data_IF_668804877614
#
_entry.id   IF_668804877614
#
_cell.length_a   1.000
_cell.length_b   1.000
_cell.length_c   1.000
_cell.angle_alpha   90.00
_cell.angle_beta   90.00
_cell.angle_gamma   90.00
#
_symmetry.space_group_name_H-M   'P 1'
#
loop_
_entity.id
_entity.type
_entity.pdbx_description
1 polymer ?
#
# COMPACT_ATOMS: atom_id res chain seq x y z
N UNK A 1 30.80 31.08 -69.79
CA UNK A 1 31.37 31.26 -68.14
C UNK A 1 30.04 30.28 -67.34
N UNK A 2 30.86 29.85 -66.45
CA UNK A 2 30.70 28.30 -66.18
C UNK A 2 29.76 28.40 -64.91
N UNK A 3 29.00 27.19 -65.26
CA UNK A 3 27.77 26.58 -63.93
C UNK A 3 28.11 26.26 -62.73
N UNK A 4 27.96 27.21 -61.69
CA UNK A 4 28.21 26.86 -60.18
C UNK A 4 27.23 26.20 -59.97
N UNK A 5 27.56 24.75 -59.46
CA UNK A 5 26.71 23.47 -58.79
C UNK A 5 26.46 24.35 -57.40
N UNK A 6 25.63 24.17 -57.33
CA UNK A 6 24.70 24.41 -55.49
C UNK A 6 24.84 22.85 -55.04
N UNK A 7 25.54 22.82 -54.37
CA UNK A 7 25.72 21.44 -53.12
C UNK A 7 24.70 21.63 -52.46
N UNK A 8 23.53 20.20 -52.30
CA UNK A 8 22.86 19.93 -51.53
C UNK A 8 23.10 19.57 -50.01
N UNK A 9 23.08 20.75 -49.37
CA UNK A 9 23.67 20.06 -47.67
C UNK A 9 22.38 19.23 -46.96
N UNK A 10 22.56 18.06 -47.10
CA UNK A 10 21.69 17.29 -46.28
C UNK A 10 22.44 17.32 -44.43
N UNK A 11 21.17 17.91 -44.01
CA UNK A 11 21.24 17.71 -42.46
C UNK A 11 21.25 15.78 -41.95
N UNK A 12 21.89 15.13 -41.83
CA UNK A 12 21.32 14.25 -40.83
C UNK A 12 20.50 14.16 -39.60
N UNK A 13 19.85 14.60 -39.30
CA UNK A 13 19.21 14.31 -37.89
C UNK A 13 19.41 13.20 -37.40
N UNK A 14 20.53 13.14 -36.13
CA UNK A 14 20.50 11.41 -35.82
C UNK A 14 19.88 11.64 -34.09
N UNK A 15 18.59 10.73 -34.19
CA UNK A 15 17.60 10.70 -33.47
C UNK A 15 18.02 10.00 -32.56
N UNK A 16 18.60 9.91 -31.61
CA UNK A 16 19.01 9.52 -30.52
C UNK A 16 17.45 9.46 -29.84
N UNK A 17 17.43 8.13 -29.51
CA UNK A 17 16.49 7.48 -28.51
C UNK A 17 16.88 7.71 -27.26
N UNK A 18 15.76 8.29 -26.52
CA UNK A 18 15.90 8.43 -25.24
C UNK A 18 15.25 7.36 -24.84
N UNK A 19 15.84 6.10 -24.46
CA UNK A 19 15.59 5.37 -23.59
C UNK A 19 15.26 5.77 -22.20
N UNK A 20 14.03 5.94 -22.17
CA UNK A 20 13.88 6.45 -20.49
C UNK A 20 13.60 4.87 -19.57
N UNK A 21 14.38 4.59 -18.64
CA UNK A 21 14.21 3.90 -17.97
C UNK A 21 12.57 3.20 -17.27
N UNK A 22 12.02 2.16 -17.68
CA UNK A 22 10.86 1.67 -17.38
C UNK A 22 11.22 1.72 -15.57
N UNK A 23 10.66 2.74 -15.09
CA UNK A 23 10.62 2.58 -13.82
C UNK A 23 9.61 1.62 -13.45
N UNK A 24 9.71 0.39 -13.24
CA UNK A 24 8.81 -1.15 -12.96
C UNK A 24 8.16 -0.52 -11.69
N UNK A 25 7.39 0.14 -11.89
CA UNK A 25 6.42 0.68 -10.58
C UNK A 25 5.64 -0.61 -10.04
N UNK A 26 5.96 -0.83 -9.27
CA UNK A 26 5.46 -2.57 -8.03
C UNK A 26 4.46 -1.53 -7.85
N UNK A 27 3.65 -1.47 -7.73
CA UNK A 27 2.69 -1.12 -6.37
C UNK A 27 2.55 -1.71 -4.99
N UNK A 28 3.14 -0.83 -4.27
CA UNK A 28 3.71 -1.37 -3.04
C UNK A 28 2.82 -2.73 -2.81
N UNK A 29 3.08 -3.84 -2.04
CA UNK A 29 2.21 -5.25 -1.99
C UNK A 29 1.12 -4.68 -0.60
N UNK A 30 -0.02 -3.61 -1.19
CA UNK A 30 -1.25 -3.42 0.09
C UNK A 30 -1.45 -4.21 1.05
N UNK A 31 -2.13 -5.70 0.28
CA UNK A 31 -2.36 -6.68 1.21
C UNK A 31 -1.28 -7.74 1.98
N UNK A 32 -1.02 -7.48 3.29
CA UNK A 32 0.00 -9.04 4.06
C UNK A 32 -0.66 -9.57 4.97
N UNK A 33 0.24 -10.98 4.27
CA UNK A 33 -0.15 -12.02 5.16
C UNK A 33 0.17 -11.99 6.55
N UNK A 34 -0.54 -12.08 7.67
CA UNK A 34 -0.48 -12.11 9.09
C UNK A 34 0.06 -13.26 9.30
N UNK A 35 -0.87 -14.38 9.08
CA UNK A 35 -1.28 -15.53 9.83
C UNK A 35 -2.09 -16.62 8.59
N UNK A 36 -1.31 -17.58 8.17
CA UNK A 36 -2.47 -18.45 7.12
C UNK A 36 -1.82 -19.79 7.95
N UNK A 37 -2.98 -20.57 8.56
CA UNK A 37 -3.12 -21.88 9.05
C UNK A 37 -3.82 -22.60 8.59
N UNK A 38 -4.09 -24.07 9.34
CA UNK A 38 -5.19 -24.56 8.50
C UNK A 38 -6.77 -24.41 9.00
N UNK A 39 -6.94 -23.94 10.18
CA UNK A 39 -7.85 -22.91 10.54
C UNK A 39 -8.49 -22.21 9.97
N UNK A 40 -7.40 -21.15 9.92
CA UNK A 40 -7.71 -19.23 9.36
C UNK A 40 -6.79 -18.72 8.91
N UNK A 41 -7.23 -17.93 7.65
CA UNK A 41 -6.22 -17.06 7.66
C UNK A 41 -6.29 -15.06 7.87
N UNK A 42 -5.35 -14.41 8.09
CA UNK A 42 -5.16 -13.18 8.97
C UNK A 42 -4.88 -12.43 7.53
N UNK A 43 -5.29 -11.65 7.41
CA UNK A 43 -3.97 -10.50 6.28
C UNK A 43 -4.63 -8.93 7.19
N UNK A 44 -3.89 -8.21 6.48
CA UNK A 44 -4.26 -6.62 6.77
C UNK A 44 -4.13 -5.94 5.19
N UNK A 45 -4.93 -4.95 5.11
CA UNK A 45 -5.10 -4.14 3.78
C UNK A 45 -4.21 -2.34 4.38
N UNK A 46 -3.55 -2.44 3.61
CA UNK A 46 -2.34 -1.25 3.80
C UNK A 46 -3.20 -0.13 2.88
N UNK A 47 -4.08 0.55 3.16
CA UNK A 47 -5.10 1.85 2.61
C UNK A 47 -4.05 3.34 2.46
N UNK A 48 -3.77 3.61 3.55
CA UNK A 48 -2.40 5.12 3.64
C UNK A 48 -1.38 3.78 4.12
N UNK A 49 -0.41 5.07 3.34
CA UNK A 49 1.23 4.98 3.56
C UNK A 49 1.55 6.08 4.38
N UNK A 50 2.73 6.35 4.88
CA UNK A 50 3.47 7.86 5.40
C UNK A 50 3.19 8.86 4.22
N UNK A 51 2.57 9.57 4.75
CA UNK A 51 1.87 11.38 4.28
C UNK A 51 2.98 12.20 4.75
N UNK A 52 3.73 12.55 4.27
CA UNK A 52 4.62 13.73 5.00
C UNK A 52 3.81 15.55 4.80
N UNK A 53 2.88 14.99 3.08
CA UNK A 53 1.71 16.51 3.28
C UNK A 53 1.37 16.60 4.43
N UNK A 54 1.15 15.89 5.53
CA UNK A 54 0.31 15.78 6.55
C UNK A 54 0.50 15.43 7.65
N UNK A 55 2.13 15.39 7.97
CA UNK A 55 3.14 15.26 9.05
C UNK A 55 2.57 13.52 9.66
N UNK A 56 2.11 12.86 8.83
CA UNK A 56 1.78 11.30 9.20
C UNK A 56 2.52 10.47 8.92
N UNK A 57 3.80 10.07 10.29
CA UNK A 57 4.90 8.74 9.26
C UNK A 57 4.45 7.85 9.54
N UNK A 58 2.98 7.39 9.90
CA UNK A 58 2.58 6.04 10.05
C UNK A 58 1.74 5.48 8.87
N UNK A 59 1.55 4.11 8.94
CA UNK A 59 0.44 3.33 8.02
C UNK A 59 -0.62 3.23 8.48
N UNK A 60 -1.52 2.96 7.69
CA UNK A 60 -3.58 2.93 8.27
C UNK A 60 -3.49 1.99 7.05
N UNK A 61 -3.77 1.25 8.13
CA UNK A 61 -4.98 -0.69 7.48
C UNK A 61 -5.99 -0.86 8.53
N UNK A 62 -7.00 -2.17 7.31
CA UNK A 62 -7.78 -2.57 8.07
C UNK A 62 -7.08 -3.53 8.06
N UNK A 63 -7.39 -5.04 9.08
CA UNK A 63 -7.30 -6.24 9.55
C UNK A 63 -8.19 -7.21 9.65
N UNK A 64 -8.08 -8.40 8.79
CA UNK A 64 -9.17 -9.38 8.48
C UNK A 64 -9.10 -10.80 9.55
N UNK A 65 -9.99 -11.32 9.32
CA UNK A 65 -9.75 -12.83 9.71
C UNK A 65 -11.06 -13.32 9.00
N UNK A 66 -10.19 -14.67 8.03
CA UNK A 66 -11.04 -16.09 7.56
C UNK A 66 -10.81 -16.92 7.78
N UNK A 67 -12.13 -17.90 8.53
CA UNK A 67 -11.82 -19.18 8.80
C UNK A 67 -11.85 -20.43 7.30
N UNK A 68 -10.79 -20.83 7.38
CA UNK A 68 -10.98 -21.76 6.17
C UNK A 68 -11.75 -22.61 5.96
N UNK A 69 -12.36 -22.67 4.67
CA UNK A 69 -13.89 -23.71 4.85
C UNK A 69 -15.12 -22.30 4.37
N UNK A 70 -14.87 -21.32 5.40
CA UNK A 70 -16.16 -20.21 5.06
C UNK A 70 -15.91 -19.79 3.87
N UNK A 71 -17.74 -19.10 3.22
CA UNK A 71 -17.35 -18.88 2.20
C UNK A 71 -16.66 -17.42 2.11
N UNK A 72 -16.33 -17.16 1.07
CA UNK A 72 -15.45 -15.80 0.44
C UNK A 72 -16.30 -14.70 1.09
N UNK A 73 -17.35 -14.29 0.97
CA UNK A 73 -17.71 -13.19 1.82
C UNK A 73 -17.43 -13.07 3.02
N UNK A 74 -17.36 -14.19 3.64
CA UNK A 74 -17.36 -14.37 5.23
C UNK A 74 -15.85 -14.55 6.19
N UNK A 75 -16.19 -12.71 6.53
CA UNK A 75 -15.23 -12.53 7.33
C UNK A 75 -15.37 -11.63 8.59
N UNK A 76 -14.26 -12.03 9.09
CA UNK A 76 -14.75 -10.94 10.40
C UNK A 76 -13.24 -9.46 10.34
N UNK A 77 -13.97 -8.52 10.62
CA UNK A 77 -12.98 -7.08 10.49
C UNK A 77 -12.56 -7.77 12.41
N UNK A 78 -10.94 -7.50 12.35
CA UNK A 78 -10.43 -7.17 13.77
C UNK A 78 -10.40 -5.80 13.72
N UNK A 79 -9.89 -5.45 12.99
CA UNK A 79 -10.10 -4.09 12.98
C UNK A 79 -10.29 -3.17 11.77
N UNK A 80 -11.29 -2.22 11.87
CA UNK A 80 -11.98 -1.24 10.88
C UNK A 80 -10.79 0.04 10.53
N UNK A 81 -9.63 0.20 11.88
CA UNK A 81 -8.76 1.34 11.54
C UNK A 81 -7.56 0.56 12.31
N UNK A 82 -6.36 0.69 12.00
CA UNK A 82 -5.11 0.69 12.65
C UNK A 82 -3.96 1.55 12.38
N UNK A 83 -3.50 2.09 13.21
CA UNK A 83 -2.30 2.99 12.75
C UNK A 83 -1.14 2.77 13.21
N UNK A 84 -0.17 2.27 12.56
CA UNK A 84 1.07 1.38 12.56
C UNK A 84 2.48 1.95 12.32
N UNK A 85 3.48 1.67 12.88
CA UNK A 85 4.85 2.01 12.66
C UNK A 85 5.41 1.62 11.46
N UNK A 86 6.29 1.67 10.40
CA UNK A 86 7.20 0.99 9.75
C UNK A 86 7.34 -0.37 10.07
N UNK A 87 8.12 0.18 11.13
CA UNK A 87 9.09 -1.26 11.91
C UNK A 87 8.01 -2.04 12.19
N UNK A 88 7.36 -1.83 12.93
CA UNK A 88 5.89 -3.05 13.22
C UNK A 88 5.05 -3.49 12.12
N UNK A 89 4.93 -3.11 10.93
CA UNK A 89 4.26 -3.50 9.74
C UNK A 89 5.40 -4.64 9.16
N UNK A 90 6.76 -4.23 9.18
CA UNK A 90 7.70 -5.07 8.58
C UNK A 90 8.15 -6.13 9.98
N UNK A 91 7.89 -5.82 10.82
CA UNK A 91 7.71 -7.24 11.57
C UNK A 91 6.62 -8.29 11.60
N UNK A 92 4.91 -7.71 11.58
CA UNK A 92 4.14 -8.11 10.98
C UNK A 92 4.26 -9.27 10.13
N UNK A 93 4.95 -9.23 8.77
CA UNK A 93 5.26 -9.58 7.32
C UNK A 93 5.38 -10.89 7.79
N UNK A 94 4.27 -12.06 6.76
CA UNK A 94 4.73 -13.20 6.35
C UNK A 94 5.88 -13.45 5.60
N UNK A 95 6.37 -14.25 5.19
CA UNK A 95 6.80 -14.33 3.88
C UNK A 95 5.94 -15.03 2.41
N UNK A 96 4.64 -14.86 3.04
CA UNK A 96 3.67 -15.35 1.97
C UNK A 96 2.81 -14.19 1.22
N UNK A 97 3.12 -13.99 0.67
CA UNK A 97 2.15 -13.42 -0.43
C UNK A 97 0.81 -13.60 -0.46
N UNK A 98 -0.16 -12.23 -0.39
CA UNK A 98 -2.09 -12.31 -0.40
C UNK A 98 -2.33 -12.78 -1.72
N UNK A 99 -2.83 -13.70 -1.99
CA UNK A 99 -3.72 -14.24 -3.12
C UNK A 99 -5.16 -13.64 -2.51
N UNK A 100 -5.15 -12.36 -3.18
CA UNK A 100 -5.91 -11.32 -2.96
C UNK A 100 -7.79 -11.61 -2.87
N UNK A 101 -8.13 -11.37 -1.99
CA UNK A 101 -10.02 -10.88 -1.95
C UNK A 101 -10.47 -9.41 -1.48
N UNK A 102 -10.42 -8.51 -2.62
CA UNK A 102 -10.68 -7.08 -2.64
C UNK A 102 -12.18 -7.16 -2.30
N UNK A 103 -11.75 -6.47 -1.36
CA UNK A 103 -12.98 -6.35 -0.56
C UNK A 103 -13.33 -3.91 -0.44
N UNK A 104 -14.52 -4.02 -0.64
CA UNK A 104 -14.92 -2.18 -0.41
C UNK A 104 -14.95 -1.63 0.59
N UNK A 105 -13.83 -0.40 0.53
CA UNK A 105 -13.49 0.40 1.76
C UNK A 105 -13.83 1.93 2.11
N UNK A 106 -14.97 1.86 2.22
CA UNK A 106 -15.56 3.28 2.14
C UNK A 106 -16.02 3.43 3.88
N UNK A 107 -15.90 2.36 4.82
CA UNK A 107 -15.83 2.42 5.91
C UNK A 107 -13.97 3.23 7.05
N UNK A 108 -13.36 2.57 5.94
CA UNK A 108 -11.93 2.83 6.60
C UNK A 108 -12.02 4.40 6.24
N UNK A 109 -12.12 4.42 4.96
CA UNK A 109 -11.74 6.23 4.28
C UNK A 109 -12.15 6.95 5.76
N UNK A 110 -13.65 6.56 5.81
CA UNK A 110 -14.66 7.79 6.69
C UNK A 110 -13.60 7.90 8.02
N UNK A 111 -13.07 6.74 8.63
CA UNK A 111 -12.77 6.62 9.80
C UNK A 111 -11.07 6.82 10.02
N UNK A 112 -10.52 6.93 8.68
CA UNK A 112 -8.47 7.45 8.40
C UNK A 112 -9.30 9.26 8.47
N UNK A 113 -9.73 9.53 7.82
CA UNK A 113 -10.49 10.70 7.58
C UNK A 113 -10.65 11.64 8.76
N UNK A 114 -11.44 11.06 9.64
CA UNK A 114 -11.88 11.18 11.12
C UNK A 114 -10.92 11.29 12.02
N UNK A 115 -9.52 10.26 11.71
CA UNK A 115 -8.52 10.32 12.32
C UNK A 115 -7.77 11.46 11.98
N UNK A 116 -7.14 11.43 10.68
CA UNK A 116 -6.52 12.85 10.45
C UNK A 116 -7.27 14.15 10.58
N UNK A 117 -7.91 14.62 10.49
CA UNK A 117 -8.48 15.49 10.30
C UNK A 117 -8.84 15.84 11.97
N UNK A 118 -9.08 15.19 13.10
CA UNK A 118 -8.97 15.59 14.22
C UNK A 118 -8.18 15.20 15.22
N UNK A 119 -7.57 16.27 16.34
CA UNK A 119 -6.35 16.18 16.60
C UNK A 119 -6.85 15.12 18.12
N UNK A 120 -7.85 15.54 18.50
CA UNK A 120 -8.58 14.68 19.48
C UNK A 120 -8.48 13.36 19.68
N UNK A 121 -9.22 13.09 18.72
CA UNK A 121 -8.89 11.63 17.78
C UNK A 121 -7.34 10.99 17.75
N UNK A 122 -6.73 11.71 17.09
CA UNK A 122 -5.47 10.95 17.06
C UNK A 122 -4.63 10.95 18.40
N UNK A 123 -4.85 11.72 19.52
CA UNK A 123 -4.40 11.74 20.43
C UNK A 123 -5.04 10.59 21.51
N UNK A 124 -6.02 9.59 21.29
CA UNK A 124 -7.04 8.96 21.55
C UNK A 124 -6.60 7.66 21.05
N UNK A 125 -6.41 7.36 19.83
CA UNK A 125 -6.50 6.21 19.43
C UNK A 125 -4.93 5.82 19.50
N UNK A 126 -4.57 4.50 20.03
CA UNK A 126 -3.55 4.14 20.20
C UNK A 126 -2.57 3.93 18.87
N UNK A 127 -1.36 3.59 18.97
CA UNK A 127 -0.18 3.31 18.09
C UNK A 127 0.06 2.25 18.45
N UNK A 128 0.22 1.15 17.15
CA UNK A 128 0.54 0.05 16.94
C UNK A 128 2.03 0.00 17.34
N UNK A 129 2.58 -0.41 17.78
CA UNK A 129 4.40 -0.48 17.92
C UNK A 129 4.68 -1.75 18.28
N UNK A 130 4.37 -2.66 18.10
CA UNK A 130 4.34 -4.30 18.37
C UNK A 130 4.24 -4.87 17.00
N UNK A 131 3.40 -5.71 16.99
CA UNK A 131 2.72 -6.44 15.40
C UNK A 131 1.07 -6.51 15.65
N UNK A 132 0.46 -6.30 14.57
CA UNK A 132 -0.76 -6.04 14.09
C UNK A 132 -1.74 -6.93 15.05
N UNK A 133 -1.01 -8.70 15.33
CA UNK A 133 -1.89 -9.72 16.07
C UNK A 133 -1.51 -9.54 17.85
N UNK A 134 -0.58 -9.07 17.70
CA UNK A 134 -0.22 -8.64 19.46
C UNK A 134 -1.39 -7.02 20.21
N UNK A 135 -1.27 -6.45 19.01
CA UNK A 135 -2.44 -5.30 19.59
C UNK A 135 -3.48 -5.45 19.36
N UNK A 136 -4.14 -6.46 18.29
CA UNK A 136 -5.58 -6.84 18.45
C UNK A 136 -5.41 -7.93 19.81
N UNK A 137 -4.53 -7.93 20.95
CA UNK A 137 -4.93 -9.59 21.65
C UNK A 137 -5.17 -8.35 23.10
N UNK A 138 -4.77 -7.44 22.92
CA UNK A 138 -4.99 -6.47 24.25
C UNK A 138 -6.14 -5.11 23.72
#
# INVERSE_FOLDING_TARGET
MGKKRSKVLILALVALPFAAPIVNAQTPERTIILADTVKLTRWADIHQVPDPAHNDPYYHLEVFEHKKGAKPWVFKRLAHHMVITPDALDKSRTQKQAKTYAYKDVEFWITYKHWRDNPESRAQTPVCETTIIDCLRN
#
